data_IF_187370153126
#
_entry.id   IF_187370153126
#
_cell.length_a   1.000
_cell.length_b   1.000
_cell.length_c   1.000
_cell.angle_alpha   90.00
_cell.angle_beta   90.00
_cell.angle_gamma   90.00
#
_symmetry.space_group_name_H-M   'P 1'
#
loop_
_entity.id
_entity.type
_entity.pdbx_description
1 polymer ?
#
# COMPACT_ATOMS: atom_id res chain seq x y z
N UNK A 1 6.28 7.00 -13.75
CA UNK A 1 6.79 6.06 -12.52
C UNK A 1 8.15 4.88 -12.81
N UNK A 2 7.65 4.12 -13.88
CA UNK A 2 8.38 3.09 -13.75
C UNK A 2 10.10 3.44 -14.32
N UNK A 3 9.88 4.69 -14.68
CA UNK A 3 10.92 5.04 -15.83
C UNK A 3 12.08 5.95 -14.75
N UNK A 4 11.29 6.70 -13.17
CA UNK A 4 11.87 7.29 -11.59
C UNK A 4 12.35 6.13 -11.34
N UNK A 5 11.42 4.79 -11.07
CA UNK A 5 12.05 3.74 -10.46
C UNK A 5 13.05 3.07 -11.06
N UNK A 6 12.77 3.11 -12.26
CA UNK A 6 14.01 2.11 -12.72
C UNK A 6 15.74 2.95 -12.54
N UNK A 7 15.95 4.19 -12.22
CA UNK A 7 16.92 5.30 -11.85
C UNK A 7 17.56 4.31 -10.71
N UNK A 8 16.39 3.75 -9.17
CA UNK A 8 16.97 3.06 -8.20
C UNK A 8 17.19 1.71 -8.26
N UNK A 9 17.32 1.23 -9.42
CA UNK A 9 17.63 0.14 -9.64
C UNK A 9 17.24 -1.54 -8.71
N UNK A 10 16.41 -1.46 -8.26
CA UNK A 10 15.84 -2.34 -7.11
C UNK A 10 16.65 -3.65 -7.48
N UNK A 11 16.99 -4.77 -6.78
CA UNK A 11 17.59 -5.46 -6.23
C UNK A 11 16.14 -6.61 -5.70
N UNK A 12 15.19 -5.82 -5.49
CA UNK A 12 13.88 -6.47 -4.71
C UNK A 12 12.96 -5.66 -4.64
N UNK A 13 11.43 -6.04 -5.29
CA UNK A 13 10.05 -5.34 -5.24
C UNK A 13 9.44 -6.30 -4.23
N UNK A 14 8.86 -5.54 -3.33
CA UNK A 14 8.03 -5.72 -2.44
C UNK A 14 6.35 -5.42 -3.02
N UNK A 15 5.43 -6.04 -3.24
CA UNK A 15 4.06 -5.65 -3.69
C UNK A 15 3.05 -5.85 -2.48
N UNK A 16 2.43 -5.09 -1.97
CA UNK A 16 1.51 -4.63 -1.10
C UNK A 16 0.28 -5.95 -1.45
N UNK A 17 -0.06 -6.86 -1.29
CA UNK A 17 -2.01 -7.63 -1.66
C UNK A 17 -2.89 -6.66 -0.66
N UNK A 18 -3.73 -6.19 -1.82
CA UNK A 18 -3.80 -7.18 -3.05
C UNK A 18 -3.96 -6.17 -4.24
N UNK A 19 -4.11 -4.86 -4.13
CA UNK A 19 -3.55 -3.81 -5.62
C UNK A 19 -2.15 -3.66 -5.81
N UNK A 20 -1.31 -3.65 -4.87
CA UNK A 20 0.15 -3.24 -5.05
C UNK A 20 1.01 -3.96 -5.69
N UNK A 21 0.52 -5.77 -5.05
CA UNK A 21 0.97 -6.87 -6.03
C UNK A 21 0.52 -6.59 -7.40
N UNK A 22 -0.32 -6.35 -8.22
CA UNK A 22 -1.09 -5.97 -9.66
C UNK A 22 0.14 -4.99 -9.99
N UNK A 23 0.64 -3.58 -9.19
CA UNK A 23 1.21 -2.66 -9.56
C UNK A 23 2.58 -3.16 -9.90
N UNK A 24 2.85 -3.82 -8.78
CA UNK A 24 4.76 -4.62 -8.54
C UNK A 24 4.68 -5.21 -10.28
N UNK A 25 3.85 -5.92 -10.45
CA UNK A 25 4.08 -7.28 -11.47
C UNK A 25 3.75 -6.18 -12.81
N UNK A 26 3.36 -5.26 -13.08
CA UNK A 26 3.67 -4.64 -14.07
C UNK A 26 4.68 -3.52 -14.04
N UNK A 27 5.51 -3.31 -13.17
CA UNK A 27 6.87 -2.80 -13.22
C UNK A 27 8.02 -3.41 -13.43
N UNK A 28 8.01 -4.59 -12.46
CA UNK A 28 9.30 -5.56 -12.81
C UNK A 28 9.38 -5.54 -14.62
N UNK A 29 9.09 -5.77 -15.32
CA UNK A 29 9.54 -6.01 -16.65
C UNK A 29 10.30 -4.48 -16.89
N UNK A 30 9.90 -3.70 -16.82
CA UNK A 30 10.63 -2.39 -16.50
C UNK A 30 11.75 -2.01 -15.97
N UNK A 31 11.91 -3.08 -14.61
CA UNK A 31 13.22 -2.05 -13.57
C UNK A 31 13.92 -3.60 -13.96
N UNK A 32 14.18 -4.73 -15.07
CA UNK A 32 15.74 -5.00 -15.31
C UNK A 32 15.25 -6.67 -14.25
N UNK A 33 14.20 -6.77 -13.97
CA UNK A 33 14.29 -8.48 -13.54
C UNK A 33 14.52 -8.43 -12.08
N UNK A 34 14.10 -7.28 -10.90
CA UNK A 34 14.12 -7.87 -9.35
C UNK A 34 13.52 -8.98 -9.18
N UNK A 35 13.77 -9.71 -7.96
CA UNK A 35 13.21 -10.71 -7.32
C UNK A 35 11.70 -9.87 -7.29
N UNK A 36 11.04 -10.69 -6.59
CA UNK A 36 9.26 -9.77 -6.80
C UNK A 36 8.76 -10.71 -5.84
N UNK A 37 8.40 -10.18 -4.45
CA UNK A 37 7.46 -10.94 -3.61
C UNK A 37 6.13 -10.21 -3.14
N UNK A 38 5.13 -11.05 -3.09
CA UNK A 38 3.91 -10.66 -2.61
C UNK A 38 3.97 -10.59 -1.08
N UNK A 39 3.33 -9.78 0.02
CA UNK A 39 3.21 -9.51 1.33
C UNK A 39 1.66 -9.22 1.63
N UNK A 40 1.09 -9.27 2.89
CA UNK A 40 -0.19 -9.08 2.76
C UNK A 40 -0.63 -9.12 4.29
N UNK A 41 -0.80 -7.40 4.39
CA UNK A 41 -0.66 -7.40 5.53
C UNK A 41 -1.99 -6.73 6.61
N UNK A 42 -2.72 -8.07 6.93
CA UNK A 42 -3.98 -7.85 7.96
C UNK A 42 -4.25 -6.83 8.43
N UNK A 43 -5.19 -6.01 8.65
CA UNK A 43 -5.49 -4.79 8.88
C UNK A 43 -7.04 -5.42 10.45
N UNK A 44 -6.52 -5.48 11.35
CA UNK A 44 -7.81 -5.80 12.50
C UNK A 44 -9.20 -4.94 12.24
N UNK A 45 -9.33 -4.19 11.76
CA UNK A 45 -10.09 -3.36 11.59
C UNK A 45 -10.95 -3.48 10.28
N UNK A 46 -10.58 -4.37 9.52
CA UNK A 46 -10.98 -4.95 8.40
C UNK A 46 -12.38 -6.18 8.95
N UNK A 47 -12.16 -6.38 9.53
CA UNK A 47 -13.40 -7.63 9.97
C UNK A 47 -14.69 -7.05 10.49
N UNK A 48 -14.82 -5.84 11.15
CA UNK A 48 -15.34 -4.78 11.55
C UNK A 48 -16.19 -3.62 10.39
N UNK A 49 -15.63 -3.48 9.30
CA UNK A 49 -15.79 -2.81 8.00
C UNK A 49 -16.19 -3.51 7.35
N UNK A 50 -15.83 -4.94 7.18
CA UNK A 50 -16.48 -6.04 6.20
C UNK A 50 -18.32 -6.18 6.55
N UNK A 51 -18.44 -6.31 8.15
CA UNK A 51 -20.01 -6.37 8.29
C UNK A 51 -21.01 -4.81 8.06
N UNK A 52 -19.92 -4.01 8.39
CA UNK A 52 -20.63 -2.38 8.01
C UNK A 52 -20.67 -2.04 6.79
N UNK A 53 -19.95 -2.56 6.01
CA UNK A 53 -19.99 -2.28 4.22
C UNK A 53 -21.24 -2.45 3.93
N UNK A 54 -22.21 -1.66 3.83
CA UNK A 54 -23.31 -1.38 2.82
C UNK A 54 -23.10 -1.73 1.68
N UNK A 55 -22.04 -2.55 0.62
CA UNK A 55 -21.31 -2.23 -0.54
C UNK A 55 -22.68 -2.88 -1.17
N UNK A 56 -23.21 -3.46 -0.98
CA UNK A 56 -24.39 -3.56 -1.86
C UNK A 56 -25.55 -2.82 -1.82
N UNK A 57 -25.80 -1.94 -0.70
CA UNK A 57 -26.70 -0.65 -1.19
C UNK A 57 -25.76 0.79 -1.83
N UNK A 58 -24.37 0.88 -1.73
CA UNK A 58 -23.71 1.92 -2.03
C UNK A 58 -23.58 1.62 -3.82
N UNK A 59 -23.87 0.94 -4.49
CA UNK A 59 -24.00 0.20 -5.67
C UNK A 59 -24.91 0.56 -6.18
N UNK A 60 -26.15 1.52 -5.55
CA UNK A 60 -27.78 1.93 -5.99
C UNK A 60 -27.53 3.73 -5.95
N UNK A 61 -26.56 3.47 -5.50
CA UNK A 61 -26.64 5.25 -5.14
C UNK A 61 -26.18 5.86 -6.73
N UNK A 62 -26.27 7.53 -6.75
CA UNK A 62 -25.72 8.09 -7.95
C UNK A 62 -24.21 8.05 -7.52
N UNK A 63 -23.45 8.28 -8.59
CA UNK A 63 -22.14 8.33 -8.53
C UNK A 63 -21.46 9.70 -7.78
N UNK A 64 -21.93 10.58 -7.72
CA UNK A 64 -21.49 11.68 -6.64
C UNK A 64 -21.87 11.73 -5.33
N UNK A 65 -22.84 10.70 -5.10
CA UNK A 65 -23.34 10.48 -3.60
C UNK A 65 -22.39 9.57 -3.21
N UNK A 66 -22.08 8.35 -4.26
CA UNK A 66 -20.38 7.82 -3.37
C UNK A 66 -19.35 8.40 -3.43
N UNK A 67 -19.06 9.32 -4.44
CA UNK A 67 -17.73 9.92 -4.14
C UNK A 67 -17.89 11.31 -2.93
N UNK A 68 -18.27 11.68 -2.61
CA UNK A 68 -18.92 12.64 -1.29
C UNK A 68 -18.64 11.60 -0.22
N UNK A 69 -19.31 10.54 -0.35
CA UNK A 69 -19.28 9.42 0.83
C UNK A 69 -17.42 8.58 0.99
N UNK A 70 -17.23 8.35 0.03
CA UNK A 70 -15.40 8.16 -0.29
C UNK A 70 -14.65 9.63 0.38
N UNK A 71 -14.55 10.77 0.32
CA UNK A 71 -14.17 11.45 0.61
C UNK A 71 -14.48 12.04 2.02
N UNK A 72 -15.82 11.94 2.55
CA UNK A 72 -16.23 11.99 3.82
C UNK A 72 -15.47 11.19 4.72
N UNK A 73 -15.47 9.74 4.40
CA UNK A 73 -14.52 8.96 5.12
C UNK A 73 -13.27 9.13 5.18
N UNK A 74 -12.52 9.00 4.00
CA UNK A 74 -11.00 10.08 4.17
C UNK A 74 -11.06 11.11 4.92
N UNK A 75 -11.65 12.37 5.02
CA UNK A 75 -11.35 13.18 6.13
C UNK A 75 -11.26 13.01 7.78
N UNK A 76 -12.69 12.14 7.58
CA UNK A 76 -13.10 11.57 9.23
C UNK A 76 -11.39 10.72 9.36
N UNK A 77 -10.93 9.71 8.67
CA UNK A 77 -9.91 9.29 8.93
C UNK A 77 -8.46 9.67 9.42
N UNK A 78 -8.50 11.05 8.25
CA UNK A 78 -7.18 12.19 8.95
C UNK A 78 -7.22 12.70 9.65
N UNK A 79 -8.23 13.21 10.42
CA UNK A 79 -8.69 14.01 11.33
C UNK A 79 -8.76 12.28 12.93
N UNK A 80 -8.71 11.20 12.94
CA UNK A 80 -8.65 10.87 13.52
C UNK A 80 -7.28 9.85 14.18
N UNK A 81 -6.59 10.27 13.07
CA UNK A 81 -5.56 9.71 12.79
C UNK A 81 -5.11 9.61 14.56
N UNK A 82 -4.45 8.65 15.24
CA UNK A 82 -4.04 7.91 16.74
C UNK A 82 -2.20 7.75 16.50
N UNK A 83 -1.17 8.33 17.28
CA UNK A 83 0.18 7.63 17.82
C UNK A 83 0.08 6.31 16.81
N UNK A 84 0.68 5.91 15.96
CA UNK A 84 1.01 4.59 15.80
C UNK A 84 2.37 3.26 15.73
N UNK A 85 3.17 3.97 16.80
CA UNK A 85 4.78 3.18 16.67
C UNK A 85 4.48 2.25 17.24
N UNK A 86 3.97 1.67 18.64
CA UNK A 86 3.83 0.06 18.76
C UNK A 86 2.92 -0.61 17.66
N UNK A 87 1.98 0.23 17.16
CA UNK A 87 1.23 -1.10 16.51
C UNK A 87 2.15 -1.70 14.51
N UNK A 88 3.01 -0.57 14.38
CA UNK A 88 3.83 -0.86 13.06
C UNK A 88 4.57 -2.27 13.60
N UNK A 89 5.35 -2.13 14.81
CA UNK A 89 6.66 -2.83 15.27
C UNK A 89 5.91 -4.38 15.26
N UNK A 90 5.16 -4.33 16.12
CA UNK A 90 4.29 -5.88 16.20
C UNK A 90 3.64 -6.39 14.86
N UNK A 91 3.35 -5.45 13.79
CA UNK A 91 2.89 -5.60 12.45
C UNK A 91 4.09 -6.14 11.63
N UNK A 92 5.00 -5.28 11.51
CA UNK A 92 6.26 -5.81 11.15
C UNK A 92 6.85 -7.16 11.33
N UNK A 93 7.18 -7.51 12.47
CA UNK A 93 7.41 -8.93 13.75
C UNK A 93 6.33 -9.66 12.92
N UNK A 94 5.31 -10.26 12.83
CA UNK A 94 4.25 -10.89 12.49
C UNK A 94 4.30 -10.84 10.64
N UNK A 95 4.40 -10.03 10.39
CA UNK A 95 5.15 -10.23 8.50
C UNK A 95 5.46 -10.88 8.43
N UNK A 96 6.62 -10.74 8.84
CA UNK A 96 8.12 -11.33 8.74
C UNK A 96 7.92 -13.03 9.06
N UNK A 97 7.41 -13.21 10.12
CA UNK A 97 6.99 -14.83 10.95
C UNK A 97 5.44 -15.36 9.79
N UNK A 98 5.27 -14.75 9.22
CA UNK A 98 4.00 -15.25 8.17
C UNK A 98 4.16 -15.28 6.72
N UNK A 99 5.47 -14.91 6.15
CA UNK A 99 5.84 -14.45 4.56
C UNK A 99 6.94 -14.40 4.10
N UNK A 100 6.90 -14.82 3.33
CA UNK A 100 8.52 -15.33 2.74
C UNK A 100 9.49 -13.80 2.36
N UNK A 101 8.57 -12.89 3.15
CA UNK A 101 10.01 -11.37 3.15
C UNK A 101 11.23 -11.41 3.88
N UNK A 102 11.53 -12.34 4.43
CA UNK A 102 12.52 -12.10 5.06
C UNK A 102 13.34 -12.61 4.05
N UNK A 103 13.01 -14.17 3.88
CA UNK A 103 14.24 -14.83 2.94
C UNK A 103 14.30 -14.22 1.71
N UNK A 104 13.42 -12.94 1.38
CA UNK A 104 13.50 -12.43 -0.02
C UNK A 104 14.47 -11.26 0.70
N UNK A 105 14.59 -10.65 1.62
CA UNK A 105 15.22 -9.14 1.89
C UNK A 105 16.37 -9.18 2.46
N UNK A 106 16.69 -10.81 2.56
CA UNK A 106 17.92 -10.80 3.50
C UNK A 106 19.16 -11.03 2.11
N UNK A 107 20.13 -9.68 2.25
CA UNK A 107 21.15 -9.36 1.27
C UNK A 107 20.86 -8.41 0.27
N UNK A 108 19.41 -8.28 -0.05
CA UNK A 108 18.91 -6.90 -0.60
C UNK A 108 19.80 -5.74 -0.57
N UNK A 109 20.05 -4.72 -1.61
CA UNK A 109 20.64 -3.59 -1.03
C UNK A 109 19.76 -2.60 -1.66
N UNK A 110 18.92 -2.93 -2.58
CA UNK A 110 18.08 -1.98 -2.73
C UNK A 110 16.37 -2.47 -2.98
N UNK A 111 15.82 -2.25 -2.24
CA UNK A 111 14.40 -2.34 -2.12
C UNK A 111 13.29 -1.64 -2.20
N UNK A 112 12.46 -1.87 -3.17
CA UNK A 112 11.19 -0.88 -3.92
C UNK A 112 9.89 -1.55 -3.26
N UNK A 113 9.26 -1.19 -1.86
CA UNK A 113 8.07 -1.15 -1.89
C UNK A 113 6.37 -0.64 -2.42
N UNK A 114 5.91 -1.35 -2.98
CA UNK A 114 4.67 -1.15 -4.00
C UNK A 114 3.43 -1.19 -3.52
N UNK A 115 2.90 -0.11 -3.24
CA UNK A 115 1.54 -0.13 -3.28
C UNK A 115 0.35 0.35 -4.66
N UNK A 116 -0.89 0.35 -4.47
CA UNK A 116 -1.51 0.94 -5.09
C UNK A 116 -2.06 2.51 -4.58
N UNK A 117 -2.60 2.25 -3.74
CA UNK A 117 -3.23 3.64 -2.97
C UNK A 117 -2.66 3.80 -0.90
N UNK A 118 -2.04 4.84 -1.34
CA UNK A 118 -1.46 5.17 0.30
C UNK A 118 -2.92 6.21 1.06
N UNK A 119 -3.53 5.72 1.89
CA UNK A 119 -4.20 6.32 2.91
C UNK A 119 -3.41 7.13 3.94
N UNK A 120 -3.65 6.36 5.28
CA UNK A 120 -2.52 7.04 6.52
C UNK A 120 -1.73 6.11 6.83
N UNK A 121 -1.10 5.49 5.59
CA UNK A 121 0.63 5.19 5.28
C UNK A 121 0.84 3.22 6.36
N UNK A 122 -0.34 3.62 7.14
CA UNK A 122 0.48 2.34 7.92
C UNK A 122 0.41 1.14 7.44
N UNK A 123 0.18 0.58 6.83
CA UNK A 123 0.16 -0.68 5.43
C UNK A 123 1.61 -0.35 5.50
N UNK A 124 2.12 0.57 4.52
CA UNK A 124 3.48 1.02 4.21
C UNK A 124 4.34 0.90 5.16
N UNK A 125 4.16 1.96 6.26
CA UNK A 125 5.06 1.62 7.31
C UNK A 125 5.13 0.21 8.04
N UNK A 126 4.19 -0.49 8.19
CA UNK A 126 4.46 -2.13 8.54
C UNK A 126 5.47 -2.65 7.52
N UNK A 127 5.24 -2.69 6.30
CA UNK A 127 6.41 -3.09 5.43
C UNK A 127 7.39 -2.42 5.37
N UNK A 128 7.36 -1.27 5.20
CA UNK A 128 8.89 -1.09 5.26
C UNK A 128 9.67 -1.33 6.39
N UNK A 129 8.96 -1.15 7.26
CA UNK A 129 9.69 -2.02 8.97
C UNK A 129 9.94 -2.87 9.26
N UNK A 130 9.17 -4.00 8.32
CA UNK A 130 9.74 -5.43 8.21
C UNK A 130 10.98 -5.18 7.25
N UNK A 131 11.18 -4.57 6.48
CA UNK A 131 12.12 -4.73 5.14
C UNK A 131 13.53 -4.35 6.49
N UNK A 132 13.34 -2.87 7.16
CA UNK A 132 14.03 -2.91 7.59
C UNK A 132 14.66 -3.58 8.65
N UNK A 133 13.67 -4.32 9.72
CA UNK A 133 14.73 -5.34 10.80
C UNK A 133 15.01 -6.93 10.11
N UNK A 134 14.50 -7.31 8.45
CA UNK A 134 14.82 -7.86 7.90
C UNK A 134 16.47 -7.76 7.17
N UNK A 135 16.81 -6.53 6.65
CA UNK A 135 18.16 -6.08 5.78
C UNK A 135 18.29 -4.59 6.16
N UNK A 136 18.73 -4.56 7.77
CA UNK A 136 18.91 -3.08 7.84
C UNK A 136 20.04 -2.32 6.88
N UNK A 137 20.57 -2.50 6.42
CA UNK A 137 21.54 -2.11 5.53
C UNK A 137 20.95 -1.83 3.91
N UNK A 138 19.72 -2.32 3.87
CA UNK A 138 18.65 -2.05 2.43
C UNK A 138 18.51 -0.68 2.33
N UNK A 139 18.87 0.07 1.33
CA UNK A 139 18.33 1.38 1.11
C UNK A 139 16.95 1.04 0.60
N UNK A 140 15.45 1.65 0.97
CA UNK A 140 14.39 1.00 1.23
C UNK A 140 13.24 2.51 0.50
N UNK A 141 12.82 2.52 -0.74
CA UNK A 141 12.15 3.33 -1.65
C UNK A 141 10.49 2.63 -1.85
N UNK A 142 9.39 3.49 -1.67
CA UNK A 142 8.34 3.51 -1.79
C UNK A 142 7.84 4.16 -2.95
N UNK A 143 6.70 3.64 -3.74
CA UNK A 143 6.22 3.84 -5.07
C UNK A 143 4.71 3.57 -4.91
N UNK A 144 3.58 4.39 -4.89
CA UNK A 144 2.41 4.21 -5.38
C UNK A 144 1.45 4.89 -6.30
N UNK A 145 0.32 4.41 -6.41
CA UNK A 145 -0.11 5.12 -7.77
C UNK A 145 -0.71 6.44 -7.27
N UNK A 146 -0.82 6.17 -6.21
CA UNK A 146 -2.55 7.63 -5.36
C UNK A 146 -1.96 7.76 -3.98
N UNK A 147 -2.41 8.77 -3.58
CA UNK A 147 -2.04 9.39 -2.07
C UNK A 147 -3.67 9.68 -1.73
N UNK A 148 -4.36 9.32 -1.17
CA UNK A 148 -5.77 9.74 -0.78
C UNK A 148 -5.56 10.95 0.25
N UNK A 149 -4.80 10.80 1.09
CA UNK A 149 -4.82 12.21 2.07
C UNK A 149 -4.31 13.62 1.83
N UNK A 150 -4.39 14.59 2.19
CA UNK A 150 -3.49 15.52 2.11
C UNK A 150 -2.45 15.84 2.62
N UNK A 151 -2.28 15.16 3.69
CA UNK A 151 -1.23 15.57 4.45
C UNK A 151 -0.51 14.11 4.82
N UNK A 152 -0.23 12.99 4.02
CA UNK A 152 -0.12 11.86 4.66
C UNK A 152 1.28 11.70 5.33
N UNK A 153 0.99 11.21 6.61
CA UNK A 153 2.14 10.73 7.96
C UNK A 153 3.04 10.40 7.56
N UNK A 154 3.13 9.52 6.33
CA UNK A 154 4.11 8.97 5.82
C UNK A 154 4.27 9.20 3.98
N UNK A 155 5.05 9.80 3.50
CA UNK A 155 5.41 10.18 2.37
C UNK A 155 5.70 8.78 1.43
N UNK A 156 5.18 8.76 0.07
CA UNK A 156 6.26 7.69 -0.51
C UNK A 156 7.35 8.77 -1.20
N UNK A 157 8.38 7.92 -1.51
CA UNK A 157 9.43 8.10 -2.41
C UNK A 157 8.93 8.43 -4.15
N UNK A 158 7.91 8.02 -4.39
CA UNK A 158 7.02 7.83 -5.75
C UNK A 158 5.99 8.02 -5.70
N UNK A 159 5.32 8.70 -6.17
CA UNK A 159 3.46 9.05 -6.02
C UNK A 159 3.15 9.35 -7.34
N UNK A 160 2.45 8.86 -8.29
CA UNK A 160 1.55 9.04 -9.70
C UNK A 160 0.70 10.63 -9.42
N UNK A 161 0.06 9.96 -8.27
CA UNK A 161 -1.24 11.20 -7.98
C UNK A 161 -1.89 11.96 -6.79
N UNK A 162 -1.20 12.68 -6.87
CA UNK A 162 -1.32 13.20 -5.66
C UNK A 162 -2.98 14.14 -4.71
N UNK A 163 -3.13 13.28 -3.95
CA UNK A 163 -4.72 13.77 -3.32
C UNK A 163 -5.81 13.24 -4.61
N UNK A 164 -6.02 11.95 -4.90
CA UNK A 164 -6.27 11.28 -5.70
C UNK A 164 -7.23 9.97 -5.03
N UNK A 165 -9.07 9.79 -5.52
CA UNK A 165 -9.30 8.89 -4.67
C UNK A 165 -9.59 7.99 -6.11
N UNK A 166 -8.47 7.08 -6.46
CA UNK A 166 -8.73 6.14 -7.52
C UNK A 166 -9.44 5.46 -7.79
N UNK A 167 -10.26 4.74 -8.42
CA UNK A 167 -10.84 3.97 -8.66
C UNK A 167 -10.21 2.95 -9.60
N UNK A 168 -10.09 2.23 -8.71
CA UNK A 168 -9.17 0.82 -9.71
C UNK A 168 -9.94 -0.37 -10.07
N UNK A 169 -9.88 -1.12 -11.14
CA UNK A 169 -10.19 -2.56 -11.48
C UNK A 169 -10.86 -3.36 -10.60
N UNK A 170 -10.00 -3.26 -9.81
CA UNK A 170 -10.05 -4.29 -8.20
C UNK A 170 -10.49 -3.82 -7.18
N UNK A 171 -11.05 -2.17 -7.23
CA UNK A 171 -11.77 -1.93 -5.97
C UNK A 171 -13.02 -2.09 -5.63
N UNK A 172 -13.71 -2.63 -4.87
CA UNK A 172 -14.96 -2.71 -4.43
C UNK A 172 -15.87 -1.84 -4.87
N UNK A 173 -15.88 -1.12 -5.62
CA UNK A 173 -17.07 -0.13 -5.97
C UNK A 173 -16.59 0.19 -7.42
N UNK A 174 -15.79 -0.57 -8.39
CA UNK A 174 -15.30 -0.81 -9.22
C UNK A 174 -16.77 -1.11 -10.07
N UNK A 175 -17.14 -0.63 -11.41
CA UNK A 175 -18.40 -1.05 -12.38
C UNK A 175 -18.25 -2.54 -12.27
N UNK A 176 -18.67 -3.84 -12.24
CA UNK A 176 -18.54 -4.69 -12.43
C UNK A 176 -19.37 -4.87 -14.38
N UNK A 177 -18.57 -5.00 -15.24
CA UNK A 177 -19.30 -5.13 -16.32
C UNK A 177 -19.82 -6.16 -16.46
#
# INVERSE_FOLDING_TARGET
MAEAVAQFEPDLVVGIETGGARVAEAMVDGLGSPQLVGVRVQRPATKLKSRMSLGRLFSRLPRGVVDLLRWAEVEMREATLRSQGSSVESGARALLATSALQDAATGARRVLIVDDTIDSGRTLSVVKRAVELAEPAAEIRTAVLASTWRRPPVQPDYCLYGRCLLRMPWSFDAERP
#
